data_IF_728384950661
#
_entry.id   IF_728384950661
#
_cell.length_a   1.000
_cell.length_b   1.000
_cell.length_c   1.000
_cell.angle_alpha   90.00
_cell.angle_beta   90.00
_cell.angle_gamma   90.00
#
_symmetry.space_group_name_H-M   'P 1'
#
loop_
_entity.id
_entity.type
_entity.pdbx_description
1 polymer ?
#
# COMPACT_ATOMS: atom_id res chain seq x y z
N UNK A 1 -7.57 -25.57 24.24
CA UNK A 1 -5.58 -24.95 23.25
C UNK A 1 -6.95 -23.85 22.79
N UNK A 2 -5.88 -22.69 23.28
CA UNK A 2 -6.20 -21.05 23.07
C UNK A 2 -6.13 -20.89 21.35
N UNK A 3 -7.30 -20.46 20.78
CA UNK A 3 -7.20 -20.21 19.47
C UNK A 3 -6.32 -18.93 18.97
N UNK A 4 -5.12 -19.46 18.38
CA UNK A 4 -4.26 -17.96 18.26
C UNK A 4 -4.97 -17.42 17.25
N UNK A 5 -4.86 -15.98 18.08
CA UNK A 5 -5.51 -14.66 17.05
C UNK A 5 -4.80 -14.82 15.33
N UNK A 6 -6.27 -15.04 14.71
CA UNK A 6 -5.92 -14.46 13.24
C UNK A 6 -5.76 -12.81 13.05
N UNK A 7 -5.12 -12.43 11.74
CA UNK A 7 -4.93 -10.88 12.20
C UNK A 7 -5.33 -10.58 10.47
N UNK A 8 -5.51 -9.25 10.35
CA UNK A 8 -5.93 -9.00 9.13
C UNK A 8 -5.34 -6.97 9.19
N UNK A 9 -5.29 -6.84 8.32
CA UNK A 9 -6.07 -5.15 7.28
C UNK A 9 -7.12 -4.58 7.30
N UNK A 10 -7.86 -4.18 7.59
CA UNK A 10 -9.01 -3.19 7.45
C UNK A 10 -8.96 -2.40 7.01
N UNK A 11 -10.07 -2.55 5.88
CA UNK A 11 -9.91 -0.60 4.81
C UNK A 11 -11.47 -0.44 5.01
N UNK A 12 -11.60 0.91 4.78
CA UNK A 12 -12.82 1.46 4.66
C UNK A 12 -13.06 2.43 3.24
N UNK A 13 -14.08 1.86 2.45
CA UNK A 13 -13.25 2.72 1.01
C UNK A 13 -14.23 3.68 1.27
N UNK A 14 -15.38 3.90 1.55
CA UNK A 14 -15.92 5.24 1.76
C UNK A 14 -16.60 5.59 2.63
N UNK A 15 -16.73 6.33 3.45
CA UNK A 15 -17.24 6.73 4.95
C UNK A 15 -18.38 5.65 5.50
N UNK A 16 -19.09 6.09 4.93
CA UNK A 16 -20.31 5.13 5.43
C UNK A 16 -19.86 3.39 4.89
N UNK A 17 -19.00 3.09 4.77
CA UNK A 17 -18.90 1.61 4.53
C UNK A 17 -18.20 0.74 5.56
N UNK A 18 -18.82 -0.62 5.45
CA UNK A 18 -17.95 -1.58 5.93
C UNK A 18 -16.83 -1.35 6.18
N UNK A 19 -15.81 -1.74 7.09
CA UNK A 19 -14.62 -2.27 6.72
C UNK A 19 -14.06 -3.99 5.97
N UNK A 20 -13.62 -3.53 5.48
CA UNK A 20 -13.50 -4.86 4.18
C UNK A 20 -12.21 -5.49 5.21
N UNK A 21 -11.89 -6.76 5.91
CA UNK A 21 -10.68 -7.41 5.96
C UNK A 21 -10.00 -7.82 5.21
N UNK A 22 -8.88 -7.96 4.72
CA UNK A 22 -7.48 -8.68 4.38
C UNK A 22 -7.15 -9.44 5.46
N UNK A 23 -6.93 -10.44 5.02
CA UNK A 23 -5.86 -11.45 5.73
C UNK A 23 -4.11 -10.98 6.23
N UNK A 24 -3.68 -10.83 7.13
CA UNK A 24 -2.48 -10.39 7.19
C UNK A 24 -1.52 -11.79 8.18
N UNK A 25 -0.17 -12.28 7.79
CA UNK A 25 0.66 -13.55 8.17
C UNK A 25 0.63 -13.01 9.72
N UNK A 26 0.72 -11.55 10.32
CA UNK A 26 0.78 -11.50 11.46
C UNK A 26 0.58 -10.50 12.21
N UNK A 27 0.06 -9.85 13.65
CA UNK A 27 0.24 -8.87 13.87
C UNK A 27 0.70 -7.34 13.05
N UNK A 28 1.99 -7.85 13.45
CA UNK A 28 3.28 -6.91 12.90
C UNK A 28 3.31 -6.51 11.47
N UNK A 29 2.63 -7.25 10.62
CA UNK A 29 2.89 -6.82 9.58
C UNK A 29 1.48 -6.08 9.10
N UNK A 30 0.28 -6.29 9.78
CA UNK A 30 -1.01 -5.84 9.53
C UNK A 30 -0.49 -4.72 10.24
N UNK A 31 0.03 -3.94 11.38
CA UNK A 31 0.70 -3.23 11.75
C UNK A 31 1.75 -2.22 10.24
N UNK A 32 2.45 -2.74 10.39
CA UNK A 32 3.56 -2.13 8.70
C UNK A 32 2.89 -1.64 8.12
N UNK A 33 1.57 -2.50 7.87
CA UNK A 33 1.04 -2.28 6.17
C UNK A 33 -0.08 -1.24 6.71
N UNK A 34 -0.55 -0.94 7.62
CA UNK A 34 -1.53 0.37 7.79
C UNK A 34 -0.76 1.31 8.15
N UNK A 35 0.65 1.46 8.66
CA UNK A 35 1.66 2.52 9.03
C UNK A 35 1.86 3.17 7.14
N UNK A 36 2.11 1.66 6.63
CA UNK A 36 2.73 2.28 4.86
C UNK A 36 1.39 3.31 4.51
N UNK A 37 0.58 2.83 4.28
CA UNK A 37 -1.01 3.25 3.61
C UNK A 37 -1.05 5.05 4.15
N UNK A 38 -0.82 4.96 5.64
CA UNK A 38 -0.81 6.62 6.40
C UNK A 38 0.28 7.10 6.05
N UNK A 39 1.39 6.82 5.89
CA UNK A 39 2.36 7.65 5.34
C UNK A 39 2.31 8.02 4.10
N UNK A 40 1.58 7.27 2.97
CA UNK A 40 1.36 7.53 1.84
C UNK A 40 0.21 8.47 1.64
N UNK A 41 -0.92 8.76 2.63
CA UNK A 41 -1.81 9.54 2.34
C UNK A 41 -1.16 10.69 3.15
N UNK A 42 -0.41 11.32 4.14
CA UNK A 42 -0.06 12.03 4.52
C UNK A 42 1.22 12.61 3.50
N UNK A 43 1.80 11.74 2.30
CA UNK A 43 2.77 12.74 1.67
C UNK A 43 1.68 12.98 0.29
N UNK A 44 0.57 12.35 0.49
CA UNK A 44 -0.26 12.47 -0.70
C UNK A 44 -1.06 14.26 -0.41
N UNK A 45 -1.87 14.46 0.71
CA UNK A 45 -2.35 15.08 1.31
C UNK A 45 -1.72 16.29 1.80
N UNK A 46 -1.83 17.66 1.07
CA UNK A 46 -1.04 18.86 1.71
C UNK A 46 -1.76 19.32 2.83
N UNK A 47 -2.80 18.91 3.70
CA UNK A 47 -3.79 19.20 4.75
C UNK A 47 -3.54 17.89 5.61
N UNK A 48 -3.13 18.01 6.73
CA UNK A 48 -2.81 17.17 7.94
C UNK A 48 -4.21 16.87 8.48
N UNK A 49 -5.29 17.58 8.61
CA UNK A 49 -6.55 17.97 8.70
C UNK A 49 -7.37 16.51 7.34
N UNK A 50 -6.92 16.26 6.60
CA UNK A 50 -7.23 15.66 5.43
C UNK A 50 -6.50 14.29 5.93
N UNK A 51 -6.00 14.37 5.72
CA UNK A 51 -4.95 13.23 5.91
C UNK A 51 -5.19 12.11 7.00
N UNK A 52 -5.10 13.01 8.39
CA UNK A 52 -5.53 12.58 9.40
C UNK A 52 -6.81 12.17 9.85
N UNK A 53 -8.15 12.30 8.84
CA UNK A 53 -9.21 11.94 8.54
C UNK A 53 -8.95 10.71 7.75
N UNK A 54 -7.93 10.24 7.09
CA UNK A 54 -8.21 8.56 5.87
C UNK A 54 -7.53 7.70 6.71
N UNK A 55 -6.62 8.49 8.24
CA UNK A 55 -6.20 7.65 8.82
C UNK A 55 -7.13 6.23 9.65
N UNK A 56 -8.22 6.88 9.97
CA UNK A 56 -8.72 5.86 10.26
C UNK A 56 -9.77 4.91 9.60
N UNK A 57 -9.58 5.06 8.57
CA UNK A 57 -10.04 4.40 7.47
C UNK A 57 -8.98 3.29 7.42
N UNK A 58 -7.93 2.87 7.71
CA UNK A 58 -6.80 1.92 7.95
C UNK A 58 -7.04 1.21 9.41
N UNK A 59 -7.12 0.04 9.74
CA UNK A 59 -7.00 -0.48 11.36
C UNK A 59 -6.62 -2.12 11.11
N UNK A 60 -5.95 -2.30 12.12
CA UNK A 60 -5.50 -3.61 12.34
C UNK A 60 -6.35 -4.36 13.11
N UNK A 61 -7.13 -5.44 12.53
CA UNK A 61 -7.86 -6.29 13.18
C UNK A 61 -7.89 -7.67 13.43
N UNK A 62 -8.41 -8.17 14.37
CA UNK A 62 -8.90 -9.72 14.29
C UNK A 62 -9.67 -10.27 13.32
N UNK A 63 -9.25 -10.78 12.50
CA UNK A 63 -9.79 -12.22 11.51
C UNK A 63 -11.30 -12.25 12.15
N UNK A 64 -12.51 -11.88 11.46
CA UNK A 64 -13.36 -12.33 11.55
C UNK A 64 -13.99 -13.63 11.15
N UNK A 65 -13.54 -14.33 9.79
CA UNK A 65 -14.11 -15.61 9.14
C UNK A 65 -13.46 -16.85 10.00
N UNK A 66 -13.14 -17.77 9.19
CA UNK A 66 -12.28 -19.25 9.48
C UNK A 66 -10.86 -18.82 9.25
N UNK A 67 -10.19 -19.79 9.53
CA UNK A 67 -8.43 -20.29 9.68
C UNK A 67 -8.52 -20.53 7.83
N UNK A 68 -9.18 -21.36 7.60
CA UNK A 68 -9.10 -22.08 6.35
C UNK A 68 -9.17 -20.74 5.35
N UNK A 69 -10.11 -19.62 5.59
CA UNK A 69 -10.30 -18.45 4.77
C UNK A 69 -9.25 -17.74 4.72
N UNK A 70 -8.73 -17.38 5.70
CA UNK A 70 -7.45 -16.43 6.50
C UNK A 70 -6.18 -16.96 5.59
N UNK A 71 -5.87 -18.22 5.85
CA UNK A 71 -4.99 -19.05 4.59
C UNK A 71 -5.46 -18.69 3.46
N UNK A 72 -6.33 -19.49 2.08
CA UNK A 72 -7.09 -19.20 1.87
C UNK A 72 -6.78 -17.80 0.34
N UNK A 73 -6.87 -16.90 1.52
CA UNK A 73 -6.88 -15.00 1.18
C UNK A 73 -6.11 -14.59 1.72
N UNK A 74 -5.05 -14.87 2.37
CA UNK A 74 -3.61 -14.96 2.61
C UNK A 74 -3.65 -13.53 1.42
N UNK A 75 -2.97 -11.89 2.31
CA UNK A 75 -2.68 -11.04 1.24
C UNK A 75 -1.57 -10.46 1.45
N UNK A 76 -1.58 -9.82 2.95
CA UNK A 76 -0.59 -9.11 3.51
C UNK A 76 0.72 -9.72 4.25
N UNK A 77 1.58 -10.36 3.30
CA UNK A 77 2.48 -11.16 3.74
C UNK A 77 3.92 -9.80 4.02
N UNK A 78 5.19 -10.63 3.92
CA UNK A 78 6.57 -9.44 3.41
C UNK A 78 6.29 -9.04 2.49
N UNK A 79 6.51 -9.97 1.44
CA UNK A 79 6.59 -9.95 0.03
C UNK A 79 5.73 -8.68 -0.82
N UNK A 80 4.72 -8.13 0.41
CA UNK A 80 3.96 -7.60 0.01
C UNK A 80 4.59 -6.43 0.30
N UNK A 81 5.45 -5.48 0.34
CA UNK A 81 6.22 -4.44 1.35
C UNK A 81 7.46 -4.24 -0.12
N UNK A 82 7.06 -5.30 -1.11
CA UNK A 82 8.25 -5.04 -2.01
C UNK A 82 7.06 -4.98 -3.46
N UNK A 83 5.85 -4.51 -3.36
CA UNK A 83 4.99 -4.28 -4.57
C UNK A 83 4.86 -2.83 -4.41
N UNK A 84 5.11 -2.47 -5.56
CA UNK A 84 4.38 -0.53 -5.81
C UNK A 84 3.10 -0.14 -5.45
N UNK A 85 3.49 0.66 -4.75
CA UNK A 85 1.76 1.51 -4.57
C UNK A 85 1.20 2.20 -5.75
N UNK A 86 2.37 2.58 -6.29
CA UNK A 86 1.90 4.02 -7.69
C UNK A 86 2.70 3.24 -8.63
N UNK A 87 1.98 4.00 -9.79
CA UNK A 87 2.46 3.88 -11.48
C UNK A 87 2.58 4.93 -11.65
N UNK A 88 3.57 5.40 -12.64
CA UNK A 88 3.61 6.65 -13.84
C UNK A 88 4.07 6.07 -14.99
N UNK A 89 3.44 6.69 -15.70
CA UNK A 89 3.35 6.56 -17.43
C UNK A 89 4.75 7.61 -17.87
N UNK A 90 4.94 8.73 -17.79
CA UNK A 90 5.55 9.81 -18.27
C UNK A 90 6.30 10.72 -17.47
N UNK A 91 7.80 11.60 -17.74
CA UNK A 91 8.64 11.87 -16.64
C UNK A 91 7.99 13.25 -16.41
N UNK A 92 7.02 14.12 -16.99
CA UNK A 92 6.30 15.18 -16.13
C UNK A 92 5.65 14.28 -14.58
N UNK A 93 5.23 13.52 -14.71
CA UNK A 93 4.49 13.07 -13.34
C UNK A 93 5.73 12.40 -12.52
N UNK A 94 7.07 12.72 -12.85
CA UNK A 94 7.54 11.44 -11.70
C UNK A 94 8.32 12.45 -10.64
N UNK A 95 8.10 13.57 -10.51
CA UNK A 95 8.08 14.10 -9.15
C UNK A 95 7.25 14.13 -7.89
N UNK A 96 5.99 14.25 -9.13
CA UNK A 96 4.38 14.56 -8.13
C UNK A 96 4.56 12.85 -7.61
N UNK A 97 4.98 11.53 -8.67
CA UNK A 97 4.13 10.94 -7.91
C UNK A 97 5.64 9.75 -6.74
N UNK A 98 6.78 10.09 -6.82
CA UNK A 98 7.69 10.07 -5.95
C UNK A 98 7.53 11.02 -4.71
N UNK A 99 7.19 12.01 -4.78
CA UNK A 99 6.93 13.18 -3.24
C UNK A 99 6.15 12.31 -2.63
N UNK A 100 5.56 11.21 -2.83
CA UNK A 100 4.60 10.31 -1.99
C UNK A 100 5.38 9.04 -1.13
N UNK A 101 6.87 9.06 -1.32
CA UNK A 101 7.70 8.54 -1.14
C UNK A 101 7.50 6.78 -0.82
N UNK A 102 7.10 6.14 -1.69
CA UNK A 102 6.84 4.62 -1.53
C UNK A 102 7.18 4.21 -3.19
N UNK A 103 7.53 3.21 -3.07
CA UNK A 103 8.14 2.28 -4.66
C UNK A 103 6.48 2.49 -5.87
N UNK A 104 7.25 3.11 -6.64
CA UNK A 104 6.51 3.36 -8.01
C UNK A 104 7.18 2.49 -9.04
N UNK A 105 5.91 1.72 -10.06
CA UNK A 105 6.67 0.93 -11.02
C UNK A 105 6.23 2.17 -12.23
N UNK A 106 6.85 1.96 -12.87
CA UNK A 106 7.11 2.89 -14.20
C UNK A 106 7.39 2.43 -15.56
N UNK A 107 6.01 2.74 -16.08
CA UNK A 107 5.60 2.40 -17.98
C UNK A 107 6.02 3.06 -18.51
N UNK A 108 6.87 2.77 -19.87
CA UNK A 108 7.15 3.25 -20.76
C UNK A 108 6.76 2.26 -22.16
N UNK A 109 6.42 2.66 -23.07
CA UNK A 109 6.37 2.09 -24.25
C UNK A 109 6.97 1.00 -24.87
N UNK A 110 7.08 -0.13 -25.36
CA UNK A 110 7.92 -0.92 -25.50
C UNK A 110 9.39 -1.37 -24.71
N UNK A 111 9.69 -0.69 -23.46
CA UNK A 111 9.83 -0.95 -22.24
C UNK A 111 9.47 -1.69 -21.52
N UNK A 112 10.28 -2.60 -20.90
CA UNK A 112 10.01 -3.28 -19.91
C UNK A 112 9.67 -2.86 -18.52
N UNK A 113 8.69 -2.53 -17.66
CA UNK A 113 8.60 -1.62 -16.52
C UNK A 113 9.67 -1.58 -15.61
N UNK A 114 10.32 -0.38 -14.61
CA UNK A 114 10.87 -0.54 -13.59
C UNK A 114 10.49 -0.13 -12.57
N UNK A 115 10.59 -0.62 -12.21
CA UNK A 115 10.14 -0.43 -10.16
C UNK A 115 11.24 -0.48 -9.53
N UNK A 116 11.19 0.63 -8.78
CA UNK A 116 12.32 1.79 -8.21
C UNK A 116 11.79 2.56 -7.36
N UNK A 117 12.49 3.06 -6.29
CA UNK A 117 12.25 4.37 -5.34
C UNK A 117 13.12 5.39 -5.16
N UNK A 118 14.35 5.25 -6.73
CA UNK A 118 15.18 6.15 -6.92
C UNK A 118 14.82 6.79 -8.24
N UNK A 119 14.47 8.33 -7.79
CA UNK A 119 13.76 9.26 -8.45
C UNK A 119 14.35 9.64 -9.70
N UNK A 120 15.77 9.13 -10.14
CA UNK A 120 16.92 9.69 -10.65
C UNK A 120 16.80 8.38 -11.35
N UNK A 121 16.78 7.00 -11.30
CA UNK A 121 16.74 6.18 -12.05
C UNK A 121 15.40 5.55 -12.76
N UNK A 122 14.20 6.46 -12.47
CA UNK A 122 13.47 7.09 -12.89
C UNK A 122 13.35 7.76 -14.05
N UNK A 123 13.76 8.70 -13.81
CA UNK A 123 14.19 10.10 -14.66
C UNK A 123 14.66 9.33 -15.81
N UNK A 124 15.97 8.48 -15.59
CA UNK A 124 16.37 8.30 -16.32
C UNK A 124 16.24 7.56 -17.52
N UNK A 125 15.01 6.61 -16.99
CA UNK A 125 14.35 5.43 -17.91
C UNK A 125 13.40 5.93 -19.00
N UNK A 126 12.81 7.22 -18.78
CA UNK A 126 11.93 8.45 -19.47
C UNK A 126 12.75 8.98 -20.66
N UNK A 127 13.81 9.68 -19.96
CA UNK A 127 15.14 10.10 -20.76
C UNK A 127 15.61 8.93 -22.10
N UNK A 128 16.19 8.02 -21.90
CA UNK A 128 15.95 7.36 -23.06
C UNK A 128 15.40 6.99 -24.07
N UNK A 129 15.71 7.58 -25.42
CA UNK A 129 15.02 7.16 -26.35
C UNK A 129 14.65 5.66 -27.15
#
# INVERSE_FOLDING_TARGET
>A
MSSKKLWCVAIRFEYDSPYKQSPAVSKEVAEQAVARYRKMNHAMFHSEVIADSYDEWYQVQQWHGTRKEHIRKMFYTQDWFSQPMFQVFSLDRVDQVFSYGDLVICYKQGSTPLITKDINEAKRFYEVV
#
